data_IF_047021345267
#
_entry.id   IF_047021345267
#
_cell.length_a   1.000
_cell.length_b   1.000
_cell.length_c   1.000
_cell.angle_alpha   90.00
_cell.angle_beta   90.00
_cell.angle_gamma   90.00
#
_symmetry.space_group_name_H-M   'P 1'
#
loop_
_entity.id
_entity.type
_entity.pdbx_description
1 polymer ?
#
# COMPACT_ATOMS: atom_id res chain seq x y z
N UNK A 1 22.11 -28.84 -3.56
CA UNK A 1 21.10 -28.89 -3.04
C UNK A 1 19.69 -29.56 -3.66
N UNK A 2 18.94 -30.46 -3.44
CA UNK A 2 17.85 -31.33 -3.95
C UNK A 2 16.76 -30.68 -4.00
N UNK A 3 15.46 -30.59 -4.49
CA UNK A 3 14.44 -29.59 -4.52
C UNK A 3 13.60 -30.69 -4.01
N UNK A 4 12.68 -31.41 -3.02
CA UNK A 4 11.73 -32.37 -3.33
C UNK A 4 10.92 -32.50 -1.85
N UNK A 5 9.86 -32.94 -1.67
CA UNK A 5 9.15 -33.07 -0.31
C UNK A 5 9.34 -33.99 -0.16
N UNK A 6 10.04 -35.26 -0.40
CA UNK A 6 10.14 -36.56 -0.48
C UNK A 6 11.34 -36.61 0.21
N UNK A 7 11.66 -37.26 1.79
CA UNK A 7 12.89 -37.77 2.25
C UNK A 7 13.87 -38.73 1.39
N UNK A 8 14.77 -38.43 0.95
CA UNK A 8 15.36 -39.27 0.72
C UNK A 8 16.50 -39.76 1.26
N UNK A 9 16.43 -41.30 1.46
CA UNK A 9 17.20 -42.25 2.49
C UNK A 9 18.65 -41.83 2.36
N UNK A 10 19.03 -42.65 0.48
CA UNK A 10 20.37 -42.50 -0.28
C UNK A 10 19.95 -41.29 -0.87
N UNK A 11 20.77 -40.51 -0.91
CA UNK A 11 21.08 -39.66 -2.16
C UNK A 11 22.89 -39.85 -3.03
N UNK A 12 22.65 -40.44 -4.28
CA UNK A 12 24.25 -40.52 -4.40
C UNK A 12 24.74 -39.32 -4.56
N UNK A 13 26.47 -39.56 -4.06
CA UNK A 13 26.85 -38.45 -4.39
C UNK A 13 27.33 -37.48 -5.68
N UNK A 14 27.44 -36.25 -5.59
CA UNK A 14 27.32 -35.81 -7.35
C UNK A 14 28.53 -35.03 -7.17
N UNK A 15 29.49 -35.75 -8.23
CA UNK A 15 31.00 -35.29 -7.93
C UNK A 15 31.48 -34.24 -9.33
N UNK A 16 31.76 -33.15 -8.92
CA UNK A 16 32.24 -31.94 -9.77
C UNK A 16 33.90 -32.01 -9.68
N UNK A 17 34.79 -32.09 -10.59
CA UNK A 17 36.13 -32.66 -11.07
C UNK A 17 36.93 -33.47 -9.83
N UNK A 18 36.34 -34.71 -10.10
CA UNK A 18 36.44 -35.57 -9.00
C UNK A 18 36.47 -35.06 -7.43
N UNK A 19 36.03 -33.68 -7.37
CA UNK A 19 35.48 -33.30 -5.87
C UNK A 19 34.21 -33.59 -5.15
N UNK A 20 33.38 -34.59 -4.80
CA UNK A 20 32.41 -34.53 -3.68
C UNK A 20 31.36 -33.30 -3.32
N UNK A 21 30.21 -33.09 -4.37
CA UNK A 21 29.79 -31.27 -3.56
C UNK A 21 28.84 -31.98 -2.65
N UNK A 22 29.46 -30.86 -1.73
CA UNK A 22 28.41 -30.88 -0.06
C UNK A 22 26.78 -30.53 -0.55
N UNK A 23 26.46 -31.50 -0.18
CA UNK A 23 24.57 -31.71 0.28
C UNK A 23 24.48 -30.43 0.98
N UNK A 24 23.84 -28.90 0.93
CA UNK A 24 23.34 -28.46 1.75
C UNK A 24 22.09 -28.51 1.84
N UNK A 25 21.13 -27.86 2.89
CA UNK A 25 19.96 -27.13 3.17
C UNK A 25 19.52 -26.50 2.93
N UNK A 26 20.23 -25.48 3.09
CA UNK A 26 19.50 -23.88 2.70
C UNK A 26 21.13 -23.35 1.87
N UNK A 27 20.54 -22.69 0.88
CA UNK A 27 21.51 -22.17 -0.17
C UNK A 27 21.12 -20.53 -0.59
N UNK A 28 21.55 -19.58 -0.29
CA UNK A 28 21.47 -18.32 -0.51
C UNK A 28 21.96 -18.47 -2.35
N UNK A 29 21.06 -18.34 -3.22
CA UNK A 29 20.83 -17.80 -4.89
C UNK A 29 20.86 -16.43 -4.84
N UNK A 30 21.47 -15.56 -5.87
CA UNK A 30 21.41 -14.36 -5.77
C UNK A 30 20.75 -13.31 -4.73
N UNK A 31 21.04 -13.81 -3.27
CA UNK A 31 20.27 -13.05 -2.61
C UNK A 31 18.68 -13.38 -1.57
N UNK A 32 18.76 -14.47 -2.84
CA UNK A 32 17.04 -14.96 -2.25
C UNK A 32 17.50 -16.59 -1.51
N UNK A 33 16.71 -16.83 -0.15
CA UNK A 33 17.29 -18.38 0.68
C UNK A 33 16.36 -19.24 0.12
N UNK A 34 16.93 -20.53 -0.32
CA UNK A 34 16.34 -21.26 -1.07
C UNK A 34 16.20 -22.45 0.15
N UNK A 35 15.33 -23.16 -0.06
CA UNK A 35 15.11 -24.70 0.84
C UNK A 35 14.95 -25.64 -0.37
N UNK A 36 14.98 -27.00 0.61
CA UNK A 36 14.36 -28.51 -0.52
C UNK A 36 13.12 -28.42 -0.57
N UNK A 37 12.59 -27.75 0.19
CA UNK A 37 10.92 -27.93 -0.14
C UNK A 37 10.45 -26.45 -0.39
N UNK A 38 11.31 -25.52 -0.92
CA UNK A 38 10.86 -24.34 -1.44
C UNK A 38 9.78 -23.47 -0.44
N UNK A 39 10.50 -24.05 0.60
CA UNK A 39 9.36 -23.10 2.30
C UNK A 39 10.10 -22.10 2.37
N UNK A 40 9.51 -20.30 1.91
CA UNK A 40 10.16 -19.15 2.12
C UNK A 40 10.26 -18.49 3.70
N UNK A 41 9.76 -19.26 4.51
CA UNK A 41 9.63 -18.64 5.76
C UNK A 41 11.19 -18.10 6.01
N UNK A 42 12.47 -18.79 5.68
CA UNK A 42 13.97 -18.29 6.02
C UNK A 42 13.69 -16.77 5.24
N UNK A 43 13.40 -16.76 4.09
CA UNK A 43 13.58 -15.82 3.26
C UNK A 43 12.76 -14.71 3.91
N UNK A 44 11.64 -14.93 3.95
CA UNK A 44 10.95 -13.58 4.87
C UNK A 44 11.26 -13.18 6.21
N UNK A 45 11.95 -14.30 6.88
CA UNK A 45 12.62 -14.21 8.72
C UNK A 45 13.55 -12.94 8.15
N UNK A 46 14.21 -13.21 7.37
CA UNK A 46 15.71 -12.41 6.99
C UNK A 46 15.16 -10.87 6.16
N UNK A 47 14.14 -11.57 5.42
CA UNK A 47 13.57 -9.86 4.89
C UNK A 47 12.90 -8.76 6.28
N UNK A 48 12.12 -9.40 6.88
CA UNK A 48 11.94 -8.58 8.42
C UNK A 48 13.50 -8.21 9.19
N UNK A 49 13.86 -9.09 9.62
CA UNK A 49 15.07 -8.39 10.52
C UNK A 49 15.72 -7.15 9.49
N UNK A 50 16.39 -7.30 8.27
CA UNK A 50 16.74 -5.85 7.48
C UNK A 50 15.94 -4.81 7.23
N UNK A 51 15.01 -5.14 6.85
CA UNK A 51 13.61 -4.28 6.97
C UNK A 51 12.75 -3.81 8.57
N UNK A 52 13.28 -4.21 9.22
CA UNK A 52 13.16 -3.60 10.87
C UNK A 52 14.12 -2.90 11.19
N UNK A 53 15.38 -2.91 10.76
CA UNK A 53 16.65 -2.08 11.25
C UNK A 53 16.49 -1.14 10.60
N UNK A 54 16.19 -0.83 9.30
CA UNK A 54 15.69 0.36 8.45
C UNK A 54 14.34 1.20 9.16
N UNK A 55 13.39 0.09 9.43
CA UNK A 55 12.59 0.96 10.64
C UNK A 55 13.28 1.92 11.60
N UNK A 56 13.72 1.00 12.24
CA UNK A 56 14.25 1.69 13.31
C UNK A 56 15.14 2.97 12.95
N UNK A 57 16.00 3.10 11.91
CA UNK A 57 16.41 4.19 11.35
C UNK A 57 15.31 5.03 10.34
N UNK A 58 14.05 5.07 10.37
CA UNK A 58 13.37 5.92 9.61
C UNK A 58 12.21 6.52 10.95
N UNK A 59 12.55 5.43 11.87
CA UNK A 59 12.05 6.20 13.07
C UNK A 59 12.98 7.73 13.87
N UNK A 60 14.17 7.34 14.08
CA UNK A 60 15.07 8.09 14.71
C UNK A 60 15.04 9.73 13.70
N UNK A 61 14.83 9.47 12.17
CA UNK A 61 14.25 10.92 11.45
C UNK A 61 13.42 10.94 11.35
N UNK A 62 12.28 10.63 12.29
CA UNK A 62 10.74 10.74 12.10
C UNK A 62 10.51 12.16 12.47
N UNK A 63 11.35 13.35 12.34
CA UNK A 63 10.84 14.47 12.87
C UNK A 63 11.05 15.46 11.17
N UNK A 64 11.42 14.76 10.17
CA UNK A 64 11.40 14.87 8.64
C UNK A 64 10.20 15.18 8.37
N UNK A 65 9.81 15.73 6.85
CA UNK A 65 8.43 15.60 6.60
C UNK A 65 7.86 14.26 6.11
N UNK A 66 6.38 14.59 6.14
CA UNK A 66 5.71 13.05 5.83
C UNK A 66 6.52 12.83 3.71
N UNK A 67 6.36 13.70 3.36
CA UNK A 67 6.92 13.68 2.24
C UNK A 67 8.33 12.81 1.93
N UNK A 68 9.22 13.43 2.59
CA UNK A 68 10.88 13.12 2.52
C UNK A 68 10.51 11.84 3.45
N UNK A 69 9.85 11.17 4.62
CA UNK A 69 9.99 10.19 5.23
C UNK A 69 8.89 9.36 4.23
N UNK A 70 8.08 9.20 3.61
CA UNK A 70 7.20 8.22 2.19
C UNK A 70 8.85 7.95 1.39
N UNK A 71 9.47 8.76 1.25
CA UNK A 71 10.58 8.64 0.04
C UNK A 71 11.03 7.42 0.37
N UNK A 72 12.01 8.07 1.86
CA UNK A 72 12.59 6.89 2.47
C UNK A 72 12.26 5.79 2.72
N UNK A 73 10.75 5.30 3.04
CA UNK A 73 10.28 4.28 3.29
C UNK A 73 10.37 3.42 1.75
N UNK A 74 9.88 4.18 0.85
CA UNK A 74 10.01 3.40 -0.84
C UNK A 74 11.32 3.09 -0.85
N UNK A 75 12.27 4.05 -0.71
CA UNK A 75 14.09 3.34 -1.67
C UNK A 75 14.44 2.47 -0.43
N UNK A 76 14.21 2.88 0.86
CA UNK A 76 14.95 1.91 1.78
C UNK A 76 14.24 0.40 2.80
N UNK A 77 13.10 0.82 2.48
CA UNK A 77 12.07 -0.65 3.32
C UNK A 77 11.24 -0.83 2.48
N UNK A 78 10.45 -0.32 1.40
CA UNK A 78 10.10 -1.28 0.36
C UNK A 78 10.76 -2.04 -0.63
N UNK A 79 11.87 -1.38 -1.28
CA UNK A 79 13.06 -1.81 -2.35
C UNK A 79 13.36 -3.33 -1.44
N UNK A 80 13.47 -3.24 -0.49
CA UNK A 80 14.49 -4.71 0.68
C UNK A 80 12.80 -5.87 0.47
N UNK A 81 11.69 -4.92 0.68
CA UNK A 81 10.29 -6.21 0.46
C UNK A 81 10.04 -6.71 -1.20
N UNK A 82 10.59 -5.73 -1.69
CA UNK A 82 9.70 -5.80 -3.52
C UNK A 82 11.15 -6.64 -3.79
N UNK A 83 12.36 -7.00 -3.25
CA UNK A 83 13.23 -8.10 -3.98
C UNK A 83 12.91 -9.43 -3.90
N UNK A 84 12.46 -9.94 -5.25
CA UNK A 84 11.76 -11.26 -5.77
C UNK A 84 10.79 -11.60 -4.76
N UNK A 85 9.79 -10.51 -4.60
CA UNK A 85 8.49 -10.54 -3.75
C UNK A 85 7.56 -11.48 -4.72
N UNK A 86 7.43 -10.75 -6.23
CA UNK A 86 6.57 -11.63 -7.34
C UNK A 86 6.88 -13.27 -7.30
N UNK A 87 8.61 -13.78 -6.90
CA UNK A 87 8.44 -15.36 -6.99
C UNK A 87 8.03 -15.76 -6.06
N UNK A 88 7.96 -15.22 -4.44
CA UNK A 88 7.44 -16.31 -3.37
C UNK A 88 6.00 -15.54 -2.81
N UNK A 89 5.38 -14.68 -3.07
CA UNK A 89 4.57 -13.99 -2.49
C UNK A 89 3.17 -14.93 -2.43
N UNK A 90 2.86 -15.48 -3.51
CA UNK A 90 1.43 -16.32 -3.41
C UNK A 90 1.53 -17.45 -3.11
N UNK A 91 2.68 -18.08 -2.53
CA UNK A 91 3.28 -19.21 -2.35
C UNK A 91 3.67 -19.29 -0.47
N UNK A 92 3.48 -17.69 -0.05
CA UNK A 92 3.45 -17.19 1.48
C UNK A 92 2.37 -18.28 2.60
N UNK A 93 3.15 -18.62 3.40
CA UNK A 93 2.18 -19.02 4.42
C UNK A 93 1.37 -17.51 5.29
N UNK A 94 0.59 -17.37 5.68
CA UNK A 94 -0.54 -16.70 6.08
C UNK A 94 0.30 -15.57 7.17
N UNK A 95 1.21 -16.22 8.20
CA UNK A 95 1.89 -15.66 9.21
C UNK A 95 2.56 -14.86 8.91
N UNK A 96 3.46 -15.01 7.24
CA UNK A 96 4.80 -14.79 6.53
C UNK A 96 4.34 -13.33 5.98
N UNK A 97 2.98 -13.56 5.25
CA UNK A 97 2.48 -12.74 5.07
C UNK A 97 2.07 -11.09 6.12
N UNK A 98 1.33 -12.00 7.27
CA UNK A 98 1.33 -10.90 8.04
C UNK A 98 1.88 -9.77 8.88
N UNK A 99 3.53 -11.02 8.32
CA UNK A 99 4.79 -9.80 9.13
C UNK A 99 5.35 -9.42 8.65
N UNK A 100 4.98 -9.24 7.54
CA UNK A 100 5.54 -8.47 6.22
C UNK A 100 4.46 -6.79 6.12
N UNK A 101 3.09 -7.53 6.15
CA UNK A 101 1.95 -6.18 6.04
C UNK A 101 2.59 -5.80 7.63
N UNK A 102 2.87 -5.93 8.47
CA UNK A 102 3.08 -5.23 10.19
C UNK A 102 4.14 -3.90 9.67
N UNK A 103 5.65 -4.25 8.99
CA UNK A 103 6.48 -3.47 8.80
C UNK A 103 6.00 -2.61 7.75
N UNK A 104 4.94 -2.67 6.68
CA UNK A 104 4.19 -1.82 6.05
C UNK A 104 3.52 -0.46 7.07
N UNK A 105 2.42 -1.56 7.84
CA UNK A 105 1.85 -0.83 8.47
C UNK A 105 2.10 0.18 9.41
N UNK A 106 3.30 -0.50 10.16
CA UNK A 106 4.12 0.60 10.98
C UNK A 106 4.98 1.78 9.99
N UNK A 107 5.19 1.32 9.03
CA UNK A 107 6.28 2.27 8.12
C UNK A 107 5.06 3.74 7.86
N UNK A 108 3.41 3.12 7.91
CA UNK A 108 2.52 3.23 7.58
C UNK A 108 2.22 4.95 8.88
N UNK A 109 2.28 4.18 9.43
CA UNK A 109 2.29 5.33 11.15
C UNK A 109 2.95 6.00 11.28
N UNK A 110 4.37 5.72 11.30
CA UNK A 110 5.54 6.40 11.21
C UNK A 110 5.49 8.11 10.12
N UNK A 111 5.28 7.44 9.11
CA UNK A 111 4.64 8.59 7.61
C UNK A 111 3.61 9.74 8.27
N UNK A 112 2.60 8.69 8.55
CA UNK A 112 1.46 9.72 8.76
C UNK A 112 1.44 10.66 10.13
N UNK A 113 1.92 9.73 10.80
CA UNK A 113 1.95 9.59 12.71
C UNK A 113 0.48 9.47 13.31
N UNK A 114 -0.18 8.43 12.23
CA UNK A 114 -0.86 7.73 12.77
C UNK A 114 -1.36 6.93 14.13
N UNK A 115 -2.31 7.14 15.00
CA UNK A 115 -2.56 6.83 16.24
C UNK A 115 -2.79 5.14 16.36
N UNK A 116 -2.28 4.49 17.22
CA UNK A 116 -2.92 2.74 17.33
C UNK A 116 -4.01 3.02 17.25
N UNK A 117 -4.82 1.71 16.47
CA UNK A 117 -6.12 0.68 16.03
C UNK A 117 -6.27 1.65 14.67
N UNK A 118 -5.39 2.76 14.05
CA UNK A 118 -6.02 2.75 12.72
C UNK A 118 -6.13 1.51 11.61
N UNK A 119 -7.17 1.61 11.10
CA UNK A 119 -7.59 0.42 10.03
C UNK A 119 -6.01 0.46 8.86
N UNK A 120 -5.71 -0.47 8.33
CA UNK A 120 -4.36 -0.81 7.96
C UNK A 120 -5.10 -0.40 6.16
N UNK A 121 -5.57 0.11 5.91
CA UNK A 121 -6.61 -0.48 4.32
C UNK A 121 -6.74 1.07 4.50
N UNK A 122 -7.32 1.93 5.32
CA UNK A 122 -7.48 3.33 5.23
C UNK A 122 -6.53 4.13 5.74
N UNK A 123 -5.45 4.10 6.26
CA UNK A 123 -3.89 3.70 6.20
C UNK A 123 -3.27 4.03 4.93
N UNK A 124 -3.25 2.90 4.24
CA UNK A 124 -2.42 2.66 3.27
C UNK A 124 -3.50 3.49 1.67
N UNK A 125 -4.63 3.78 1.77
CA UNK A 125 -5.53 4.69 0.77
C UNK A 125 -4.37 6.03 1.33
N UNK A 126 -4.91 6.42 2.37
CA UNK A 126 -3.93 8.15 3.01
C UNK A 126 -2.52 7.82 2.48
N UNK A 127 -1.88 6.88 2.27
CA UNK A 127 -0.79 7.11 1.89
C UNK A 127 -0.59 7.11 0.08
N UNK A 128 -1.56 6.71 -0.63
CA UNK A 128 -1.06 6.23 -1.95
C UNK A 128 -0.46 4.72 -2.17
N UNK A 129 -0.30 4.18 -1.16
CA UNK A 129 0.06 2.89 -0.97
C UNK A 129 -0.52 1.95 -1.03
N UNK A 130 0.01 0.85 -2.22
CA UNK A 130 -0.65 -0.30 -2.47
C UNK A 130 -0.38 -1.45 -1.66
N UNK A 131 -1.17 -2.33 -1.02
CA UNK A 131 -1.31 -3.73 -0.41
C UNK A 131 -0.03 -4.38 -1.12
N UNK A 132 0.91 -5.20 -0.21
CA UNK A 132 1.86 -6.21 -0.52
C UNK A 132 1.08 -7.36 -1.30
N UNK A 133 -0.02 -7.74 -1.77
CA UNK A 133 -0.71 -8.97 -2.66
C UNK A 133 -0.76 -7.94 -3.86
N UNK A 134 -1.17 -6.76 -4.17
CA UNK A 134 -1.31 -5.98 -5.31
C UNK A 134 -0.15 -5.17 -5.72
N UNK A 135 1.27 -5.14 -4.92
CA UNK A 135 2.00 -5.02 -5.28
C UNK A 135 2.85 -6.26 -5.96
N UNK A 136 2.74 -7.47 -5.42
CA UNK A 136 3.01 -8.78 -5.57
C UNK A 136 2.47 -8.96 -7.14
N UNK A 137 1.30 -8.81 -7.41
CA UNK A 137 0.66 -8.66 -8.71
C UNK A 137 1.36 -8.35 -10.19
N UNK A 138 1.52 -6.77 -9.63
CA UNK A 138 2.19 -5.57 -10.49
C UNK A 138 3.47 -6.41 -11.12
N UNK A 139 4.22 -6.21 -9.80
CA UNK A 139 5.41 -6.15 -10.59
C UNK A 139 5.54 -7.76 -11.07
N UNK A 140 4.87 -9.02 -10.61
CA UNK A 140 5.12 -10.33 -11.22
C UNK A 140 4.40 -10.12 -12.86
N UNK A 141 3.41 -9.18 -13.15
CA UNK A 141 3.21 -8.99 -14.35
C UNK A 141 3.71 -8.21 -15.20
N UNK A 142 3.84 -7.14 -14.89
CA UNK A 142 5.46 -6.54 -15.46
C UNK A 142 6.39 -7.68 -15.90
N UNK A 143 6.56 -8.77 -15.15
CA UNK A 143 7.84 -9.28 -15.47
C UNK A 143 7.47 -10.62 -16.51
N UNK A 144 5.89 -11.08 -16.14
CA UNK A 144 5.54 -11.64 -17.33
C UNK A 144 5.70 -11.10 -18.44
N UNK A 145 4.92 -10.02 -18.52
CA UNK A 145 4.79 -9.21 -20.19
C UNK A 145 6.15 -9.04 -20.59
N UNK A 146 7.03 -8.81 -20.41
CA UNK A 146 8.53 -8.44 -20.57
C UNK A 146 9.00 -9.98 -21.26
N UNK A 147 8.69 -11.29 -20.28
CA UNK A 147 8.91 -12.50 -21.48
C UNK A 147 7.38 -12.67 -22.31
N UNK A 148 6.56 -12.09 -22.40
CA UNK A 148 5.56 -12.20 -23.13
C UNK A 148 6.16 -11.80 -24.70
N UNK A 149 6.76 -10.49 -24.25
CA UNK A 149 7.18 -9.46 -25.79
C UNK A 149 8.50 -9.94 -25.96
N UNK A 150 9.51 -10.96 -25.46
CA UNK A 150 10.45 -11.34 -25.70
C UNK A 150 12.09 -10.17 -25.21
N UNK A 151 11.85 -9.75 -24.44
CA UNK A 151 12.57 -8.73 -23.81
C UNK A 151 13.85 -9.80 -22.80
N UNK A 152 13.12 -10.66 -22.44
CA UNK A 152 13.91 -11.44 -21.62
C UNK A 152 14.76 -12.44 -22.39
N UNK A 153 15.78 -12.77 -21.53
CA UNK A 153 16.90 -14.24 -21.96
C UNK A 153 15.97 -15.58 -22.54
N UNK A 154 16.10 -15.35 -23.59
CA UNK A 154 14.87 -16.66 -24.84
C UNK A 154 14.84 -17.91 -24.05
N UNK A 155 15.72 -18.56 -22.85
CA UNK A 155 15.42 -19.68 -22.29
C UNK A 155 14.04 -19.55 -21.41
N UNK A 156 13.91 -18.02 -20.52
CA UNK A 156 13.17 -17.94 -20.15
C UNK A 156 11.67 -18.25 -20.45
N UNK A 157 11.79 -17.44 -22.00
CA UNK A 157 10.63 -18.03 -22.88
C UNK A 157 9.93 -19.53 -22.60
N UNK A 158 10.44 -20.38 -22.96
CA UNK A 158 10.79 -21.86 -22.91
C UNK A 158 9.71 -22.17 -21.99
N UNK A 159 9.75 -21.35 -20.49
CA UNK A 159 9.19 -21.81 -19.42
C UNK A 159 7.66 -21.64 -19.74
N UNK A 160 7.14 -20.55 -20.37
CA UNK A 160 6.05 -20.10 -20.63
C UNK A 160 4.93 -21.04 -21.20
N UNK A 161 3.68 -21.44 -21.08
CA UNK A 161 3.15 -22.38 -21.40
C UNK A 161 2.96 -21.74 -22.93
N UNK A 162 1.77 -22.84 -23.78
CA UNK A 162 1.78 -22.88 -25.16
C UNK A 162 0.37 -21.39 -25.43
N UNK A 163 0.82 -20.47 -26.40
CA UNK A 163 -0.88 -19.72 -26.77
C UNK A 163 -1.90 -20.36 -27.00
N UNK A 164 -2.78 -20.62 -26.60
CA UNK A 164 -4.53 -20.57 -27.03
C UNK A 164 -4.39 -19.96 -28.16
N UNK A 165 -4.50 -20.38 -29.08
CA UNK A 165 -5.03 -20.24 -30.67
C UNK A 165 -6.66 -20.54 -30.64
N UNK A 166 -7.68 -19.83 -30.32
CA UNK A 166 -8.79 -20.05 -31.07
C UNK A 166 -9.36 -19.83 -32.07
N UNK A 167 -9.30 -21.01 -32.67
CA UNK A 167 -10.17 -21.43 -34.08
C UNK A 167 -11.08 -20.70 -34.28
N UNK A 168 -11.87 -20.25 -33.53
CA UNK A 168 -13.42 -19.69 -33.63
C UNK A 168 -12.99 -17.82 -33.52
N UNK A 169 -12.69 -17.17 -34.87
CA UNK A 169 -12.38 -16.50 -34.89
C UNK A 169 -13.14 -15.00 -35.19
N UNK A 170 -13.94 -15.11 -33.99
CA UNK A 170 -14.78 -13.50 -34.00
C UNK A 170 -13.88 -12.55 -32.61
N UNK A 171 -13.31 -13.05 -31.79
CA UNK A 171 -12.59 -12.08 -31.05
C UNK A 171 -11.31 -12.45 -30.60
N UNK A 172 -10.51 -12.51 -30.83
CA UNK A 172 -8.90 -13.18 -30.68
C UNK A 172 -8.72 -12.74 -29.37
N UNK A 173 -8.61 -13.13 -28.43
CA UNK A 173 -8.10 -12.75 -27.09
C UNK A 173 -6.79 -13.90 -26.77
N UNK A 174 -5.61 -13.22 -27.19
CA UNK A 174 -4.20 -13.88 -26.66
C UNK A 174 -4.39 -14.25 -25.10
N UNK A 175 -4.55 -15.75 -25.21
CA UNK A 175 -4.88 -16.40 -23.69
C UNK A 175 -3.21 -17.43 -23.15
N UNK A 176 -3.23 -17.75 -22.50
CA UNK A 176 -2.14 -18.97 -22.32
C UNK A 176 -2.64 -20.04 -22.36
N UNK A 177 -2.36 -21.18 -22.25
CA UNK A 177 -3.03 -22.96 -22.13
C UNK A 177 -2.39 -22.87 -20.54
N UNK A 178 -3.59 -23.34 -19.77
CA UNK A 178 -3.22 -23.62 -18.57
C UNK A 178 -2.16 -25.03 -18.22
N UNK A 179 -1.64 -24.82 -17.21
CA UNK A 179 -0.43 -25.93 -16.85
C UNK A 179 -1.27 -26.97 -16.32
N UNK A 180 -0.57 -27.77 -16.47
CA UNK A 180 -1.37 -29.25 -15.92
C UNK A 180 -0.83 -29.03 -14.26
N UNK A 181 -1.84 -29.04 -12.95
CA UNK A 181 -1.85 -28.51 -12.24
C UNK A 181 -1.32 -30.12 -10.70
N UNK A 182 -0.31 -30.64 -10.51
CA UNK A 182 -0.42 -31.58 -9.95
C UNK A 182 -0.24 -31.81 -8.20
N UNK A 183 0.08 -30.02 -8.30
CA UNK A 183 -0.01 -29.73 -6.73
C UNK A 183 -0.41 -28.14 -6.16
N UNK A 184 -1.00 -27.42 -5.29
CA UNK A 184 -1.39 -26.18 -5.26
C UNK A 184 0.27 -25.33 -4.76
N UNK A 185 1.27 -25.97 -4.59
CA UNK A 185 2.20 -25.47 -4.55
C UNK A 185 2.58 -24.80 -5.96
N UNK A 186 2.34 -25.67 -6.68
CA UNK A 186 3.17 -25.38 -8.46
C UNK A 186 2.05 -24.70 -8.99
N UNK A 187 1.16 -24.82 -8.43
CA UNK A 187 -0.29 -23.74 -8.81
C UNK A 187 0.21 -22.21 -8.89
N UNK A 188 0.85 -22.01 -7.72
CA UNK A 188 1.27 -21.04 -6.79
C UNK A 188 2.62 -20.22 -7.36
N UNK A 189 3.06 -21.15 -8.20
CA UNK A 189 4.51 -20.76 -8.73
C UNK A 189 4.45 -20.04 -9.48
N UNK A 190 5.67 -18.98 -10.08
CA UNK A 190 5.93 -17.93 -10.86
C UNK A 190 4.68 -18.03 -12.47
N UNK A 191 5.44 -19.04 -13.23
CA UNK A 191 4.78 -19.57 -14.23
C UNK A 191 3.02 -19.86 -14.25
N UNK A 192 2.82 -20.58 -13.61
CA UNK A 192 1.52 -20.83 -13.22
C UNK A 192 0.70 -19.77 -13.09
N UNK A 193 0.80 -19.15 -12.05
CA UNK A 193 -0.06 -18.35 -11.63
C UNK A 193 -0.06 -17.04 -12.46
N UNK A 194 1.13 -16.46 -12.80
CA UNK A 194 0.56 -15.26 -13.76
C UNK A 194 0.64 -15.03 -15.07
N UNK A 195 0.83 -16.83 -15.85
CA UNK A 195 0.03 -17.01 -16.86
C UNK A 195 -1.34 -16.83 -17.11
N UNK A 196 -2.07 -17.45 -15.91
CA UNK A 196 -3.81 -16.87 -15.95
C UNK A 196 -3.96 -15.63 -15.61
N UNK A 197 -3.13 -15.11 -14.09
CA UNK A 197 -3.43 -13.39 -14.06
C UNK A 197 -3.27 -12.87 -15.12
N UNK A 198 -2.44 -12.83 -15.98
CA UNK A 198 -2.07 -12.33 -17.10
C UNK A 198 -3.46 -12.74 -18.84
N UNK A 199 -3.64 -13.61 -18.55
CA UNK A 199 -4.88 -14.24 -19.48
C UNK A 199 -6.05 -13.38 -18.84
N UNK A 200 -6.39 -13.26 -17.89
CA UNK A 200 -7.50 -12.50 -17.45
C UNK A 200 -7.86 -10.88 -17.91
N UNK A 201 -6.13 -10.50 -17.88
CA UNK A 201 -6.03 -8.79 -17.90
C UNK A 201 -7.26 -8.64 -19.14
N UNK A 202 -7.42 -7.26 -19.10
CA UNK A 202 -8.47 -6.74 -20.33
C UNK A 202 -7.32 -6.76 -21.77
N UNK A 203 -7.70 -6.74 -22.73
CA UNK A 203 -7.33 -7.08 -24.09
C UNK A 203 -6.63 -6.06 -24.48
N UNK A 204 -7.05 -4.55 -24.06
CA UNK A 204 -6.53 -3.13 -24.55
C UNK A 204 -5.11 -3.42 -23.75
N UNK A 205 -4.78 -4.21 -22.69
CA UNK A 205 -3.69 -3.93 -21.66
C UNK A 205 -2.92 -4.47 -22.39
N UNK A 206 -3.61 -5.96 -22.76
CA UNK A 206 -2.86 -7.40 -22.90
C UNK A 206 -2.02 -7.04 -24.16
N UNK A 207 -2.65 -6.47 -25.91
CA UNK A 207 -2.26 -5.92 -26.55
C UNK A 207 -0.91 -4.67 -26.86
N UNK A 208 -0.61 -3.82 -25.51
CA UNK A 208 0.20 -2.88 -25.13
C UNK A 208 1.57 -3.95 -25.45
N UNK A 209 1.97 -3.20 -26.66
CA UNK A 209 3.55 -3.61 -26.89
C UNK A 209 4.83 -2.79 -25.38
N UNK A 210 4.43 -1.56 -25.52
CA UNK A 210 5.37 -0.67 -24.89
C UNK A 210 5.26 -1.14 -23.61
N UNK A 211 6.72 -1.39 -22.66
CA UNK A 211 6.54 -1.63 -21.32
C UNK A 211 6.09 -0.19 -20.52
N UNK A 212 6.54 1.05 -20.76
CA UNK A 212 6.11 1.80 -20.04
C UNK A 212 4.56 2.26 -20.23
N UNK A 213 3.43 2.17 -21.38
CA UNK A 213 2.48 1.99 -21.23
C UNK A 213 1.69 0.96 -20.55
N UNK A 214 2.72 -0.35 -20.45
CA UNK A 214 1.87 -1.36 -19.90
C UNK A 214 1.68 -1.10 -18.22
N UNK A 215 2.79 -0.70 -17.46
CA UNK A 215 3.25 -0.47 -16.05
C UNK A 215 2.15 0.82 -15.99
N UNK A 216 2.14 1.46 -17.22
CA UNK A 216 0.94 2.73 -16.52
C UNK A 216 -0.51 2.66 -16.16
N UNK A 217 -0.92 1.86 -17.53
CA UNK A 217 -2.16 1.38 -17.80
C UNK A 217 -2.28 0.24 -16.28
N UNK A 218 -1.68 -0.71 -16.51
CA UNK A 218 -1.42 -1.85 -14.98
C UNK A 218 -1.57 -0.78 -13.80
N UNK A 219 -0.62 0.24 -13.68
CA UNK A 219 -0.65 1.04 -12.65
C UNK A 219 -2.40 1.75 -11.61
N UNK A 220 -3.25 1.57 -12.78
CA UNK A 220 -4.70 2.23 -12.62
C UNK A 220 -4.88 0.71 -12.08
N UNK A 221 -5.27 -0.44 -12.20
CA UNK A 221 -5.47 -1.51 -11.91
C UNK A 221 -5.15 -1.88 -10.16
N UNK A 222 -3.91 -1.44 -10.11
CA UNK A 222 -2.94 -2.23 -8.54
C UNK A 222 -2.78 -1.14 -7.80
N UNK A 223 -2.98 0.15 -8.27
CA UNK A 223 -2.24 1.37 -7.21
C UNK A 223 -3.03 1.84 -6.69
N UNK A 224 -3.61 2.55 -5.63
CA UNK A 224 -4.18 3.42 -4.99
C UNK A 224 -4.53 4.90 -5.98
N UNK A 225 -5.80 5.57 -6.20
CA UNK A 225 -4.96 7.14 -5.80
C UNK A 225 -4.79 7.17 -5.71
N UNK A 226 -3.64 8.71 -5.67
CA UNK A 226 -2.89 9.46 -4.96
C UNK A 226 -3.23 10.92 -4.39
N UNK A 227 -3.49 10.37 -3.26
CA UNK A 227 -3.99 11.85 -2.34
C UNK A 227 -2.83 12.73 -2.28
N UNK A 228 -2.26 13.53 -3.57
CA UNK A 228 -1.21 14.42 -3.15
C UNK A 228 -1.04 15.75 -2.29
N UNK A 229 -2.24 15.93 -1.83
CA UNK A 229 -2.25 17.05 -0.90
C UNK A 229 -1.90 17.45 0.11
N UNK A 230 -1.14 16.32 0.86
CA UNK A 230 -0.82 16.10 2.09
C UNK A 230 0.21 16.28 1.85
N UNK A 231 1.33 16.69 1.12
CA UNK A 231 2.52 17.17 1.12
C UNK A 231 2.80 18.47 1.43
N UNK A 232 1.68 19.74 1.42
CA UNK A 232 1.85 20.64 2.35
C UNK A 232 1.55 21.06 3.23
N UNK A 233 1.73 22.00 3.73
CA UNK A 233 1.81 22.12 5.34
C UNK A 233 2.97 22.10 6.13
N UNK A 234 2.34 22.32 7.66
CA UNK A 234 3.02 22.21 8.66
C UNK A 234 2.63 20.52 9.18
N UNK A 235 4.03 19.99 9.62
CA UNK A 235 3.91 18.49 9.75
C UNK A 235 2.93 18.33 11.30
N UNK A 236 2.95 19.01 12.03
CA UNK A 236 1.74 18.89 13.32
C UNK A 236 0.26 19.00 12.20
N UNK A 237 -0.12 20.17 11.79
CA UNK A 237 -0.84 20.10 10.95
C UNK A 237 -1.25 18.98 10.00
N UNK A 238 -0.63 18.45 9.32
CA UNK A 238 -1.15 17.25 8.63
C UNK A 238 -1.08 16.31 9.40
N UNK A 239 -0.71 16.16 10.45
CA UNK A 239 -0.94 14.77 11.65
C UNK A 239 -2.29 14.80 12.28
N UNK A 240 -2.25 16.08 12.38
CA UNK A 240 -3.78 16.06 13.12
C UNK A 240 -4.69 16.05 12.29
N UNK A 241 -4.86 16.81 10.50
CA UNK A 241 -5.86 16.34 9.90
C UNK A 241 -6.02 15.08 9.24
N UNK A 242 -4.87 14.15 9.46
CA UNK A 242 -4.91 12.82 8.92
C UNK A 242 -5.58 12.26 9.96
N UNK A 243 -5.37 12.55 11.15
CA UNK A 243 -6.34 12.22 12.51
C UNK A 243 -8.07 11.89 12.07
N UNK A 244 -8.41 13.36 11.94
CA UNK A 244 -9.74 13.62 11.51
C UNK A 244 -10.16 12.34 10.48
N UNK A 245 -8.98 12.49 9.55
CA UNK A 245 -9.18 11.96 8.46
C UNK A 245 -9.78 10.57 8.40
N UNK A 246 -8.97 9.59 9.09
CA UNK A 246 -8.87 8.22 9.64
C UNK A 246 -9.82 7.73 10.24
N UNK A 247 -10.61 8.90 11.16
CA UNK A 247 -11.75 8.72 12.11
C UNK A 247 -10.58 8.30 13.84
N UNK A 248 -9.71 8.26 13.60
CA UNK A 248 -8.65 7.97 14.61
C UNK A 248 -8.07 9.81 15.05
N UNK A 249 -8.19 9.99 16.44
CA UNK A 249 -8.36 11.31 16.65
C UNK A 249 -8.24 11.42 18.23
N UNK A 250 -7.69 12.85 19.16
CA UNK A 250 -8.65 13.16 20.56
C UNK A 250 -9.68 13.31 20.06
N UNK A 251 -10.30 13.39 19.72
CA UNK A 251 -11.81 13.99 20.05
C UNK A 251 -12.47 12.61 20.69
N UNK A 252 -13.43 12.96 21.46
CA UNK A 252 -14.05 11.82 22.84
C UNK A 252 -14.72 10.55 22.04
N UNK A 253 -15.40 11.18 20.69
CA UNK A 253 -16.69 9.68 20.23
C UNK A 253 -15.08 9.08 19.63
N UNK A 254 -13.92 9.57 19.23
CA UNK A 254 -12.96 8.36 18.43
C UNK A 254 -12.41 8.24 19.21
N UNK A 255 -11.71 8.76 20.68
CA UNK A 255 -11.29 7.76 21.96
C UNK A 255 -12.51 6.95 22.57
N UNK A 256 -14.03 6.92 22.31
CA UNK A 256 -14.54 6.23 23.06
C UNK A 256 -14.53 4.56 22.24
N UNK A 257 -14.72 4.77 21.02
CA UNK A 257 -14.09 3.72 20.05
C UNK A 257 -13.09 2.56 20.10
N UNK A 258 -11.84 3.22 21.11
CA UNK A 258 -10.65 2.50 21.07
C UNK A 258 -10.49 2.54 22.75
N UNK A 259 -11.55 2.85 23.40
CA UNK A 259 -11.68 2.05 24.73
C UNK A 259 -11.29 3.26 25.76
N UNK A 260 -10.66 4.39 24.94
CA UNK A 260 -9.93 5.50 25.92
C UNK A 260 -10.65 6.54 26.57
N UNK A 261 -11.91 6.59 26.42
CA UNK A 261 -12.80 7.66 26.86
C UNK A 261 -13.90 6.66 27.13
N UNK A 262 -14.64 7.13 28.26
CA UNK A 262 -15.77 6.49 28.79
C UNK A 262 -17.15 7.37 28.29
N UNK A 263 -16.83 8.69 27.80
CA UNK A 263 -18.03 9.46 27.49
C UNK A 263 -17.01 9.48 25.87
N UNK A 264 -18.25 10.21 25.00
CA UNK A 264 -18.56 10.77 23.82
C UNK A 264 -18.88 12.52 23.64
N UNK A 265 -19.58 12.65 24.69
CA UNK A 265 -19.89 14.25 24.80
C UNK A 265 -18.64 14.60 24.84
N UNK A 266 -18.74 15.88 24.31
CA UNK A 266 -18.03 17.11 24.18
C UNK A 266 -17.95 17.55 25.02
N UNK A 267 -16.40 17.92 25.50
CA UNK A 267 -16.04 18.34 27.06
C UNK A 267 -15.52 19.96 27.06
N UNK A 268 -15.88 20.42 25.67
CA UNK A 268 -15.87 21.64 25.46
C UNK A 268 -16.51 22.61 25.29
N UNK A 269 -18.00 21.95 25.10
CA UNK A 269 -18.82 23.41 24.86
C UNK A 269 -20.30 22.36 25.83
N UNK A 270 -21.17 23.39 26.30
CA UNK A 270 -22.51 22.40 27.22
C UNK A 270 -23.57 22.23 26.34
N UNK A 271 -23.17 22.18 24.85
CA UNK A 271 -24.83 21.67 23.97
C UNK A 271 -24.73 20.08 23.85
N UNK A 272 -24.18 19.12 24.97
CA UNK A 272 -24.25 17.80 25.33
C UNK A 272 -24.48 17.20 23.91
N UNK A 273 -23.71 17.68 22.95
CA UNK A 273 -23.53 16.67 21.65
C UNK A 273 -21.95 15.80 21.59
N UNK A 274 -22.38 14.86 20.93
CA UNK A 274 -20.89 14.10 20.73
C UNK A 274 -19.97 14.63 20.14
N UNK A 275 -18.66 14.48 20.55
CA UNK A 275 -17.71 15.45 20.42
C UNK A 275 -17.06 14.41 18.84
N UNK A 276 -17.52 14.52 17.99
CA UNK A 276 -16.54 13.93 16.37
C UNK A 276 -16.53 14.62 15.50
N UNK A 277 -16.05 14.67 14.28
CA UNK A 277 -15.37 15.63 13.42
C UNK A 277 -16.48 16.55 13.03
N UNK A 278 -17.62 16.00 12.98
CA UNK A 278 -18.59 17.02 11.97
C UNK A 278 -18.73 18.24 13.63
N UNK A 279 -18.80 17.72 14.39
CA UNK A 279 -19.36 18.44 15.49
C UNK A 279 -18.10 19.45 16.01
N UNK A 280 -16.93 18.91 15.91
CA UNK A 280 -15.96 19.51 16.05
C UNK A 280 -15.31 20.74 14.37
N UNK A 281 -15.31 20.25 13.54
CA UNK A 281 -15.37 21.12 12.54
C UNK A 281 -16.25 22.49 12.11
N UNK A 282 -17.63 22.06 11.99
CA UNK A 282 -18.91 22.39 11.98
C UNK A 282 -19.96 22.91 13.00
N UNK A 283 -19.85 22.40 14.17
CA UNK A 283 -20.99 23.06 15.30
C UNK A 283 -20.57 23.38 16.10
N UNK A 284 -19.41 23.16 16.83
CA UNK A 284 -19.17 23.55 18.56
C UNK A 284 -19.08 24.86 18.95
N UNK A 285 -19.57 24.78 19.37
CA UNK A 285 -19.67 26.44 19.99
C UNK A 285 -18.66 27.39 20.44
N UNK A 286 -17.44 26.74 20.81
CA UNK A 286 -16.58 26.98 21.48
C UNK A 286 -15.37 26.90 20.57
N UNK A 287 -15.52 26.50 19.27
CA UNK A 287 -14.61 27.01 18.12
C UNK A 287 -15.23 28.11 17.10
N UNK A 288 -16.18 28.95 17.23
CA UNK A 288 -16.81 29.74 16.55
C UNK A 288 -15.90 30.85 15.67
N UNK A 289 -14.94 31.68 16.48
CA UNK A 289 -13.91 32.64 16.05
C UNK A 289 -12.73 31.64 14.73
N UNK A 290 -12.45 30.74 15.17
CA UNK A 290 -11.34 29.91 14.46
C UNK A 290 -12.27 29.46 13.30
N UNK A 291 -13.74 29.13 13.09
CA UNK A 291 -14.76 28.57 12.08
C UNK A 291 -15.21 29.44 11.33
N UNK A 292 -14.91 31.06 11.98
CA UNK A 292 -15.59 32.02 11.18
C UNK A 292 -14.14 32.54 10.20
N UNK A 293 -12.99 32.42 10.52
CA UNK A 293 -12.28 32.89 9.90
C UNK A 293 -11.62 31.56 8.92
N UNK A 294 -12.21 30.34 9.18
CA UNK A 294 -12.08 29.05 7.90
C UNK A 294 -12.93 29.29 6.62
N UNK A 295 -14.42 29.55 7.27
CA UNK A 295 -15.52 29.42 6.74
C UNK A 295 -15.22 30.30 5.15
N UNK A 296 -14.86 32.23 5.80
CA UNK A 296 -13.92 33.03 4.69
C UNK A 296 -13.10 32.54 4.50
N UNK A 297 -12.45 31.90 4.54
CA UNK A 297 -11.20 31.75 3.44
C UNK A 297 -11.70 30.66 2.09
N UNK A 298 -12.82 29.65 2.95
CA UNK A 298 -13.64 28.59 1.79
C UNK A 298 -14.18 29.17 0.77
N UNK A 299 -14.59 30.16 1.10
CA UNK A 299 -16.42 30.84 0.34
C UNK A 299 -15.36 32.00 -0.96
N UNK A 300 -14.21 32.21 -0.15
CA UNK A 300 -13.33 33.11 -1.60
C UNK A 300 -12.83 32.28 -1.88
N UNK A 301 -12.40 30.66 -1.92
CA UNK A 301 -12.01 29.48 -2.69
C UNK A 301 -13.11 28.81 -3.72
N UNK A 302 -14.25 28.61 -2.65
CA UNK A 302 -15.62 27.95 -3.79
C UNK A 302 -16.84 28.95 -3.18
N UNK A 303 -17.04 29.56 -4.24
CA UNK A 303 -18.33 30.68 -3.74
C UNK A 303 -19.63 29.98 -3.43
N UNK A 304 -19.93 28.94 -4.08
CA UNK A 304 -21.19 28.18 -3.34
C UNK A 304 -20.98 27.42 -2.78
N UNK A 305 -19.83 27.41 -1.63
CA UNK A 305 -19.16 26.34 -0.67
C UNK A 305 -20.71 26.24 0.40
N UNK A 306 -21.23 27.63 1.02
CA UNK A 306 -22.65 27.60 1.70
C UNK A 306 -23.73 26.71 1.67
N UNK A 307 -24.06 27.09 0.33
CA UNK A 307 -24.85 26.15 0.12
C UNK A 307 -25.05 24.11 -0.25
N UNK A 308 -23.53 24.20 0.20
CA UNK A 308 -23.54 22.80 -0.14
C UNK A 308 -23.86 21.91 1.04
N UNK A 309 -24.82 20.94 1.04
CA UNK A 309 -25.22 19.98 2.22
C UNK A 309 -23.59 20.07 3.09
N UNK A 310 -24.05 19.93 4.48
CA UNK A 310 -22.81 19.51 5.68
C UNK A 310 -21.92 18.50 5.34
N UNK A 311 -22.99 17.44 4.87
CA UNK A 311 -21.67 15.87 4.87
C UNK A 311 -20.63 16.16 3.68
N UNK A 312 -21.10 17.39 2.51
CA UNK A 312 -20.22 17.38 1.26
C UNK A 312 -19.66 18.37 1.99
N UNK A 313 -19.46 19.37 2.59
CA UNK A 313 -18.66 20.84 2.71
C UNK A 313 -17.68 19.97 3.66
N UNK A 314 -18.15 18.95 4.83
CA UNK A 314 -17.49 18.22 5.41
C UNK A 314 -16.18 17.84 4.45
N UNK A 315 -16.56 17.34 3.61
CA UNK A 315 -16.14 15.73 2.73
C UNK A 315 -14.97 17.09 2.15
N UNK A 316 -15.01 17.98 1.79
CA UNK A 316 -14.08 19.26 1.14
C UNK A 316 -13.50 19.33 1.93
N UNK A 317 -13.55 19.93 3.61
CA UNK A 317 -12.73 20.28 4.43
C UNK A 317 -11.44 19.18 4.70
N UNK A 318 -12.18 18.19 4.52
CA UNK A 318 -10.98 16.83 4.73
C UNK A 318 -10.64 16.70 3.49
N UNK A 319 -11.18 16.24 2.49
CA UNK A 319 -10.48 15.23 1.68
C UNK A 319 -10.02 16.36 0.57
N UNK A 320 -10.81 17.59 0.31
CA UNK A 320 -10.87 18.36 -1.14
C UNK A 320 -11.52 18.43 -2.03
N UNK A 321 -11.49 18.91 -3.14
CA UNK A 321 -12.55 19.22 -4.33
C UNK A 321 -12.14 17.64 -5.34
N UNK A 322 -12.63 16.95 -4.39
CA UNK A 322 -12.60 15.64 -5.52
C UNK A 322 -13.27 15.36 -7.18
N UNK A 323 -12.64 16.07 -8.01
CA UNK A 323 -12.57 16.22 -9.40
C UNK A 323 -12.34 14.63 -10.11
N UNK A 324 -12.93 13.86 -10.73
CA UNK A 324 -12.93 12.94 -11.62
C UNK A 324 -12.31 13.09 -12.32
N UNK A 325 -11.63 14.14 -12.29
CA UNK A 325 -10.39 14.63 -13.47
C UNK A 325 -9.16 14.26 -13.40
N UNK A 326 -7.91 14.03 -14.25
CA UNK A 326 -6.66 13.47 -14.10
C UNK A 326 -6.15 15.13 -13.97
N UNK A 327 -6.67 16.20 -13.79
CA UNK A 327 -6.25 17.36 -13.66
C UNK A 327 -6.69 17.67 -12.21
N UNK A 328 -5.75 18.09 -11.71
CA UNK A 328 -5.67 18.65 -10.00
C UNK A 328 -6.53 19.55 -10.03
N UNK A 329 -7.36 19.88 -8.92
CA UNK A 329 -8.17 21.08 -8.63
C UNK A 329 -7.18 22.02 -7.78
N UNK A 330 -6.40 23.12 -8.39
CA UNK A 330 -5.37 24.15 -7.47
C UNK A 330 -6.14 24.37 -6.57
N UNK A 331 -7.62 24.39 -6.33
CA UNK A 331 -8.06 25.10 -4.84
C UNK A 331 -7.71 23.88 -3.54
N UNK A 332 -7.48 22.82 -4.18
CA UNK A 332 -7.12 21.72 -2.63
C UNK A 332 -6.19 22.18 -1.99
N UNK A 333 -4.85 22.57 -2.17
CA UNK A 333 -3.70 23.38 -1.58
C UNK A 333 -4.05 24.37 -0.53
N UNK A 334 -4.88 25.63 -0.99
CA UNK A 334 -5.30 26.55 0.11
C UNK A 334 -6.50 25.54 0.91
N UNK A 335 -7.11 25.17 0.40
CA UNK A 335 -8.38 24.32 1.23
C UNK A 335 -7.48 23.83 2.25
N UNK A 336 -6.32 22.67 2.30
CA UNK A 336 -5.39 22.13 3.45
C UNK A 336 -4.87 23.41 3.93
N UNK A 337 -4.21 24.04 4.05
CA UNK A 337 -3.99 25.37 4.36
C UNK A 337 -4.74 25.69 5.55
N UNK A 338 -6.19 26.43 4.82
CA UNK A 338 -6.82 26.80 6.05
C UNK A 338 -7.45 25.70 6.65
N UNK A 339 -7.44 24.40 6.57
CA UNK A 339 -7.87 23.30 7.74
C UNK A 339 -7.30 23.67 8.65
N UNK A 340 -6.07 23.02 8.19
CA UNK A 340 -4.81 22.98 9.32
C UNK A 340 -4.53 24.03 9.90
N UNK A 341 -4.87 25.25 9.55
CA UNK A 341 -4.60 26.58 10.64
C UNK A 341 -5.94 26.57 11.32
N UNK A 342 -6.93 26.25 11.25
CA UNK A 342 -8.07 26.13 11.56
C UNK A 342 -8.11 24.74 13.14
N UNK A 343 -7.52 24.23 12.91
CA UNK A 343 -7.29 22.91 13.58
C UNK A 343 -6.16 23.23 14.55
N UNK A 344 -4.56 23.95 13.97
CA UNK A 344 -3.91 24.38 14.78
C UNK A 344 -4.23 25.77 15.70
N UNK A 345 -5.12 26.32 15.19
CA UNK A 345 -5.84 27.69 16.20
C UNK A 345 -6.96 27.06 17.11
N UNK A 346 -7.22 26.23 17.18
CA UNK A 346 -8.19 25.34 18.62
C UNK A 346 -7.60 24.92 19.43
N UNK A 347 -6.40 24.72 19.50
CA UNK A 347 -5.34 24.07 20.58
C UNK A 347 -6.06 22.41 20.96
N UNK A 348 -7.19 22.38 20.78
CA UNK A 348 -7.79 21.11 20.87
C UNK A 348 -6.87 19.80 20.85
N UNK A 349 -6.10 20.02 20.03
CA UNK A 349 -5.23 18.41 19.87
C UNK A 349 -3.78 18.50 20.85
N UNK A 350 -3.40 19.80 21.67
CA UNK A 350 -1.96 19.73 21.83
C UNK A 350 -2.12 19.75 23.43
N UNK A 351 -3.36 19.30 23.83
CA UNK A 351 -3.67 19.04 25.22
C UNK A 351 -3.37 17.50 25.33
N UNK A 352 -2.55 17.08 25.54
CA UNK A 352 -2.80 15.66 25.67
C UNK A 352 -3.23 14.89 27.79
N UNK A 353 -4.02 14.74 27.35
CA UNK A 353 -4.71 13.86 28.57
C UNK A 353 -3.69 13.41 29.03
#
# INVERSE_FOLDING_TARGET
MLFSHKIFSNVPPILFNNTIVKQVQEHKHLGIWLTPTLCWSKQIHEICLRANSKLAVLRSVSYLSRSTLDLLYKLQIRSVIDYGLCIFYNSLKQSDIYRLNQIQYRAGKLVTGALHYTSCSKLFLELGWEELSSRAKFLGLTVFHKIHLGITRPLVKTCMPSLRLNQNNTRATVCYERFQQRSVQFSKSFFPYFSQLWSSLNKNIKCINDLTKFKENLSFVYKPTKNQHFKYGSKIGNRYLTHLRLGRSFLNSHRFVTGLSDNIICSNCNENQTENTSHFVQSCPSYNLPRVLLMNKITNLIPNFSSLGKKVQLDILLNGINTNSIVRDCRNVPIMFAMQSFILSTKRFEKRP
#
